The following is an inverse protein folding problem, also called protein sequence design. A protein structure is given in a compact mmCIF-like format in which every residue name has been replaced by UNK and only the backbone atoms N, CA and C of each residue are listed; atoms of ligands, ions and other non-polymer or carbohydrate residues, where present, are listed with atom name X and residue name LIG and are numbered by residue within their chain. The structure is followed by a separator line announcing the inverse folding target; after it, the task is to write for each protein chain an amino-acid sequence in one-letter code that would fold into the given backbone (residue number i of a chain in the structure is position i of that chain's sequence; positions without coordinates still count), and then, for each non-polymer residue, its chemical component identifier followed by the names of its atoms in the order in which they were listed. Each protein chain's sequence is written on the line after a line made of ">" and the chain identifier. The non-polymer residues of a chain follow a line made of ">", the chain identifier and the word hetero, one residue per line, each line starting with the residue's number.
data_IF_127580066318
#
_entry.id   IF_127580066318
#
_cell.length_a   1.000
_cell.length_b   1.000
_cell.length_c   1.000
_cell.angle_alpha   90.00
_cell.angle_beta   90.00
_cell.angle_gamma   90.00
#
_symmetry.space_group_name_H-M   'P 1'
#
loop_
_entity.id
_entity.type
_entity.pdbx_description
1 polymer ?
#
# COMPACT_ATOMS: atom_id res chain seq x y z
N UNK A 1 -15.37 -32.79 -15.35
CA UNK A 1 -15.03 -31.28 -14.97
C UNK A 1 -14.35 -31.37 -14.16
N UNK A 2 -13.14 -30.99 -14.38
CA UNK A 2 -12.45 -30.70 -12.72
C UNK A 2 -12.68 -29.65 -11.71
N UNK A 3 -13.27 -29.91 -10.50
CA UNK A 3 -13.40 -28.65 -9.64
C UNK A 3 -11.91 -27.87 -9.52
N UNK A 4 -12.62 -26.72 -10.13
CA UNK A 4 -11.58 -25.34 -10.01
C UNK A 4 -11.74 -24.99 -7.82
N UNK A 5 -10.69 -25.19 -7.53
CA UNK A 5 -10.17 -24.74 -6.22
C UNK A 5 -11.34 -23.24 -6.01
N UNK A 6 -11.77 -22.58 -5.04
CA UNK A 6 -12.49 -21.72 -4.47
C UNK A 6 -11.42 -20.32 -5.01
N UNK A 7 -10.22 -20.64 -4.41
CA UNK A 7 -9.10 -19.44 -5.02
C UNK A 7 -9.69 -19.07 -6.66
N UNK A 8 -9.56 -20.08 -7.79
CA UNK A 8 -9.67 -19.58 -9.26
C UNK A 8 -11.03 -19.43 -9.04
N UNK A 9 -12.16 -20.15 -8.65
CA UNK A 9 -12.89 -19.20 -8.81
C UNK A 9 -13.94 -18.21 -8.41
N UNK A 10 -13.25 -17.36 -7.48
CA UNK A 10 -12.95 -16.18 -6.97
C UNK A 10 -12.13 -15.21 -7.97
N UNK A 11 -11.05 -15.51 -7.96
CA UNK A 11 -10.55 -15.01 -9.37
C UNK A 11 -11.06 -14.77 -10.47
N UNK A 12 -11.85 -15.91 -10.73
CA UNK A 12 -12.71 -15.78 -11.73
C UNK A 12 -13.87 -14.61 -11.98
N UNK A 13 -14.70 -14.81 -10.65
CA UNK A 13 -15.50 -13.44 -10.66
C UNK A 13 -15.17 -12.20 -10.28
N UNK A 14 -14.22 -12.30 -9.72
CA UNK A 14 -12.75 -10.76 -9.94
C UNK A 14 -13.27 -10.28 -11.56
N UNK A 15 -12.24 -11.61 -12.23
CA UNK A 15 -11.91 -10.97 -13.07
C UNK A 15 -13.36 -10.21 -14.23
N UNK A 16 -14.45 -11.03 -14.51
CA UNK A 16 -15.56 -10.95 -14.67
C UNK A 16 -16.48 -9.67 -14.58
N UNK A 17 -16.34 -9.07 -13.37
CA UNK A 17 -17.05 -8.11 -12.05
C UNK A 17 -16.25 -6.91 -12.62
N UNK A 18 -15.13 -7.23 -12.01
CA UNK A 18 -13.94 -5.86 -11.53
C UNK A 18 -13.33 -5.41 -13.26
N UNK A 19 -13.65 -4.48 -13.42
CA UNK A 19 -12.68 -3.99 -14.32
C UNK A 19 -10.97 -4.12 -14.46
N UNK A 20 -10.07 -3.92 -15.20
CA UNK A 20 -8.53 -4.08 -14.90
C UNK A 20 -7.76 -2.88 -14.26
N UNK A 21 -8.32 -1.79 -14.21
CA UNK A 21 -7.90 -0.68 -13.06
C UNK A 21 -8.45 -0.81 -11.87
N UNK A 22 -9.58 -1.08 -11.78
CA UNK A 22 -9.83 -1.46 -10.09
C UNK A 22 -9.50 -2.34 -9.28
N UNK A 23 -9.61 -3.76 -10.15
CA UNK A 23 -8.60 -4.69 -9.76
C UNK A 23 -6.96 -4.37 -9.11
N UNK A 24 -6.51 -3.48 -9.70
CA UNK A 24 -5.08 -3.00 -9.36
C UNK A 24 -4.90 -1.99 -8.29
N UNK A 25 -6.11 -1.41 -8.30
CA UNK A 25 -6.76 -0.49 -7.48
C UNK A 25 -7.04 -1.42 -5.76
N UNK A 26 -7.85 -2.49 -6.11
CA UNK A 26 -7.93 -3.29 -4.68
C UNK A 26 -6.67 -3.95 -4.39
N UNK A 27 -5.80 -4.61 -5.75
CA UNK A 27 -4.46 -4.91 -4.89
C UNK A 27 -3.51 -4.42 -4.44
N UNK A 28 -3.48 -3.01 -4.88
CA UNK A 28 -2.77 -1.92 -3.95
C UNK A 28 -3.32 -1.11 -2.72
N UNK A 29 -4.13 -0.95 -2.29
CA UNK A 29 -5.13 -0.59 -1.49
C UNK A 29 -4.98 -1.83 -0.63
N UNK A 30 -5.16 -2.69 -0.86
CA UNK A 30 -5.42 -4.02 0.26
C UNK A 30 -3.90 -4.40 0.68
N UNK A 31 -2.75 -4.20 -0.54
CA UNK A 31 -1.66 -4.15 0.17
C UNK A 31 -1.10 -3.19 1.01
N UNK A 32 -1.53 -2.30 0.87
CA UNK A 32 -1.03 -0.82 1.89
C UNK A 32 -1.43 -1.32 3.15
N UNK A 33 -2.88 -1.63 3.38
CA UNK A 33 -3.83 -1.76 4.38
C UNK A 33 -2.90 -2.80 5.30
N UNK A 34 -2.39 -4.32 4.70
CA UNK A 34 -1.90 -5.39 5.07
C UNK A 34 -0.04 -5.04 6.00
N UNK A 35 0.06 -4.00 4.62
CA UNK A 35 1.60 -3.49 5.22
C UNK A 35 1.75 -2.99 6.07
N UNK A 36 0.81 -1.73 6.07
CA UNK A 36 0.99 -0.72 7.02
C UNK A 36 0.36 -1.43 8.71
N UNK A 37 -0.57 -2.55 8.62
CA UNK A 37 -1.04 -2.95 9.96
C UNK A 37 0.36 -3.91 10.32
N UNK A 38 1.10 -4.60 9.50
CA UNK A 38 2.40 -5.59 9.51
C UNK A 38 3.03 -4.92 10.23
N UNK A 39 4.05 -3.54 9.52
CA UNK A 39 4.84 -2.79 10.56
C UNK A 39 4.54 -2.14 11.78
N UNK A 40 3.30 -1.53 11.43
CA UNK A 40 3.11 -1.28 12.75
C UNK A 40 2.85 -2.82 14.24
N UNK A 41 2.30 -3.58 13.60
CA UNK A 41 2.29 -4.65 14.54
C UNK A 41 3.68 -5.56 14.98
N UNK A 42 4.86 -5.34 13.78
CA UNK A 42 6.17 -4.96 14.22
C UNK A 42 6.99 -4.77 15.39
N UNK A 43 6.68 -3.11 14.47
CA UNK A 43 7.17 -1.81 15.50
C UNK A 43 6.57 -2.00 17.40
N UNK A 44 5.31 -2.51 17.36
CA UNK A 44 4.95 -2.36 18.73
C UNK A 44 5.55 -3.68 19.36
N UNK A 45 5.87 -5.25 18.42
CA UNK A 45 6.37 -6.12 19.39
C UNK A 45 7.96 -5.71 19.43
N UNK A 46 8.85 -5.19 18.60
CA UNK A 46 9.93 -5.05 18.94
C UNK A 46 10.25 -3.70 20.03
N UNK A 47 9.38 -3.03 19.88
CA UNK A 47 9.30 -2.30 21.49
C UNK A 47 9.01 -3.16 22.81
N UNK A 48 7.89 -4.10 22.73
CA UNK A 48 7.95 -4.59 23.85
C UNK A 48 9.05 -5.81 24.53
N UNK A 49 10.03 -5.58 23.26
CA UNK A 49 11.69 -6.54 23.86
C UNK A 49 11.54 -7.77 23.10
N UNK A 50 10.95 -8.22 22.35
CA UNK A 50 11.12 -9.11 21.45
C UNK A 50 11.73 -9.03 20.12
N UNK A 51 12.62 -8.19 19.85
CA UNK A 51 13.59 -7.99 18.82
C UNK A 51 15.19 -8.07 18.75
N UNK A 52 15.50 -7.33 17.40
CA UNK A 52 16.53 -7.13 17.92
C UNK A 52 17.19 -6.49 18.96
N UNK A 53 17.77 -5.93 19.87
CA UNK A 53 18.53 -4.98 20.56
C UNK A 53 19.09 -3.30 19.97
N UNK A 54 19.21 -3.80 18.54
CA UNK A 54 19.26 -2.49 17.50
C UNK A 54 17.73 -1.81 17.02
N UNK A 55 17.19 -2.08 17.47
CA UNK A 55 15.50 -2.00 17.06
C UNK A 55 15.07 -1.91 15.60
N UNK A 56 15.84 -2.68 14.50
CA UNK A 56 15.40 -2.34 13.17
C UNK A 56 16.87 -2.99 12.47
N UNK A 57 16.81 -2.45 11.24
CA UNK A 57 17.78 -2.74 10.01
C UNK A 57 18.85 -1.93 10.36
N UNK A 58 20.37 -2.59 10.09
CA UNK A 58 21.31 -1.43 10.31
C UNK A 58 22.09 -1.97 8.84
N UNK A 59 22.59 -1.15 7.94
CA UNK A 59 23.64 -1.32 7.36
C UNK A 59 24.92 -0.13 7.15
N UNK A 60 25.96 -0.58 7.14
CA UNK A 60 27.09 -0.06 7.41
C UNK A 60 27.54 0.72 8.74
N UNK A 61 26.54 0.24 9.61
CA UNK A 61 26.79 1.00 10.95
C UNK A 61 25.70 1.92 11.20
N UNK A 62 24.90 2.21 9.86
CA UNK A 62 23.95 2.94 9.98
C UNK A 62 22.51 2.49 10.01
N UNK A 63 21.52 2.89 11.02
CA UNK A 63 20.41 2.56 10.99
C UNK A 63 19.27 3.13 9.73
N UNK A 64 18.79 1.96 9.49
CA UNK A 64 17.73 2.47 8.22
C UNK A 64 16.38 2.39 8.30
N UNK A 65 15.83 3.27 8.11
CA UNK A 65 14.56 3.55 8.39
C UNK A 65 13.77 2.66 7.20
N UNK A 66 12.01 2.04 7.48
CA UNK A 66 12.02 1.40 6.41
C UNK A 66 10.90 1.70 5.51
N UNK A 67 11.06 3.41 5.46
CA UNK A 67 10.71 4.34 4.21
C UNK A 67 11.18 4.20 3.18
N UNK A 68 13.25 3.52 3.36
CA UNK A 68 13.73 3.47 2.25
C UNK A 68 13.34 2.53 1.69
N UNK A 69 12.93 1.21 2.02
CA UNK A 69 12.73 0.29 1.30
C UNK A 69 11.53 0.49 0.64
N UNK A 70 10.57 1.57 1.17
CA UNK A 70 9.37 1.30 0.23
C UNK A 70 9.85 2.84 -0.95
N UNK A 71 10.88 3.89 -0.37
CA UNK A 71 11.51 4.47 -1.79
C UNK A 71 11.69 3.86 -2.87
N UNK A 72 12.23 2.60 -2.57
CA UNK A 72 12.88 1.50 -3.32
C UNK A 72 12.00 1.00 -4.67
N UNK A 73 10.78 0.51 -3.77
CA UNK A 73 9.85 -0.01 -4.52
C UNK A 73 8.65 0.57 -5.36
N UNK A 74 8.62 2.37 -4.89
CA UNK A 74 8.17 2.98 -6.08
C UNK A 74 8.92 3.63 -6.81
N UNK A 75 10.27 3.62 -6.80
CA UNK A 75 11.31 3.85 -8.31
C UNK A 75 11.09 2.39 -8.95
N UNK A 76 11.04 1.26 -8.42
CA UNK A 76 10.88 0.22 -8.97
C UNK A 76 9.67 0.31 -9.68
N UNK A 77 8.61 0.82 -9.06
CA UNK A 77 7.08 0.72 -9.56
C UNK A 77 7.37 2.17 -10.59
N UNK A 78 7.88 2.98 -10.71
CA UNK A 78 8.10 4.08 -12.13
C UNK A 78 9.22 3.85 -12.58
N UNK A 79 9.93 2.61 -12.74
CA UNK A 79 11.11 2.11 -13.84
C UNK A 79 9.86 1.16 -14.51
N UNK A 80 8.93 0.44 -14.02
CA UNK A 80 7.70 -0.40 -14.87
C UNK A 80 7.04 0.50 -15.30
N UNK A 81 6.11 1.46 -14.71
CA UNK A 81 5.66 2.75 -15.46
C UNK A 81 5.94 3.50 -16.88
N UNK A 82 7.40 3.67 -16.61
CA UNK A 82 8.01 4.08 -18.09
C UNK A 82 8.72 3.31 -19.13
N UNK A 83 8.85 2.08 -18.40
CA UNK A 83 9.86 0.87 -19.87
C UNK A 83 9.43 -0.45 -19.28
N UNK A 84 8.35 -0.22 -18.49
CA UNK A 84 7.61 -1.74 -18.74
C UNK A 84 6.16 -1.68 -19.67
N UNK A 85 6.03 -2.99 -20.43
CA UNK A 85 4.72 -3.22 -21.23
C UNK A 85 3.78 -3.29 -20.40
N UNK A 86 2.46 -3.24 -21.27
CA UNK A 86 1.21 -3.35 -20.69
C UNK A 86 0.70 -3.89 -19.62
N UNK A 87 1.75 -5.49 -19.59
CA UNK A 87 1.44 -6.63 -19.25
C UNK A 87 2.39 -6.43 -17.82
N UNK A 88 3.13 -5.97 -17.65
CA UNK A 88 3.99 -5.29 -16.20
C UNK A 88 3.09 -4.25 -15.65
N UNK A 89 2.89 -3.13 -16.26
CA UNK A 89 1.68 -2.20 -15.24
C UNK A 89 0.66 -2.88 -15.01
N UNK A 90 -0.09 -3.62 -15.66
CA UNK A 90 -0.97 -4.57 -15.03
C UNK A 90 -0.86 -5.65 -14.12
N UNK A 91 0.00 -6.15 -13.73
CA UNK A 91 0.57 -7.69 -13.23
C UNK A 91 -0.09 -6.93 -11.56
N UNK A 92 -0.52 -7.72 -10.91
CA UNK A 92 -0.73 -7.47 -9.44
C UNK A 92 0.69 -7.36 -8.62
N UNK A 93 1.77 -7.93 -8.70
CA UNK A 93 3.12 -7.64 -8.23
C UNK A 93 3.31 -6.10 -8.48
N UNK A 94 2.89 -5.12 -9.80
CA UNK A 94 3.01 -3.91 -9.65
C UNK A 94 2.28 -3.21 -9.08
N UNK A 95 1.24 -3.79 -8.57
CA UNK A 95 0.02 -2.87 -7.34
C UNK A 95 0.47 -3.41 -5.95
N UNK A 96 0.69 -4.40 -6.20
CA UNK A 96 0.96 -5.14 -4.63
C UNK A 96 2.42 -4.12 -3.85
N UNK A 97 3.47 -3.87 -4.99
CA UNK A 97 4.86 -2.97 -4.43
C UNK A 97 4.45 -1.43 -4.59
N UNK A 98 3.33 -1.49 -5.31
CA UNK A 98 3.05 0.16 -5.08
C UNK A 98 2.52 0.59 -3.93
N UNK A 99 1.59 -0.30 -3.55
CA UNK A 99 0.39 -0.25 -1.53
C UNK A 99 1.42 -0.24 -1.00
N UNK A 100 2.69 -1.26 -1.07
CA UNK A 100 3.32 -2.18 0.26
C UNK A 100 4.15 -0.44 0.19
N UNK A 101 5.20 0.13 -1.29
CA UNK A 101 5.66 0.87 -0.97
C UNK A 101 5.30 2.33 -0.02
N UNK A 102 4.18 2.55 -0.53
CA UNK A 102 3.70 3.72 0.14
C UNK A 102 3.40 3.64 1.59
N UNK A 103 2.65 2.17 1.98
CA UNK A 103 2.50 2.34 3.41
C UNK A 103 4.35 2.19 3.80
N UNK A 104 4.85 1.95 3.69
CA UNK A 104 6.33 2.11 4.39
C UNK A 104 6.50 3.50 3.98
N UNK A 105 5.84 4.32 2.98
CA UNK A 105 6.79 5.54 3.80
C UNK A 105 5.78 6.19 4.34
N UNK A 106 4.41 6.08 4.81
CA UNK A 106 3.03 6.51 5.46
C UNK A 106 3.69 6.36 6.46
N UNK A 107 3.87 4.88 7.14
CA UNK A 107 4.67 4.27 8.60
C UNK A 107 5.32 5.61 9.16
N UNK A 108 6.10 5.97 8.49
CA UNK A 108 6.72 7.38 9.12
C UNK A 108 6.73 8.97 8.57
N UNK A 109 5.39 8.91 8.17
CA UNK A 109 5.25 10.07 7.30
C UNK A 109 5.57 11.49 8.56
N UNK A 110 5.69 11.19 9.63
CA UNK A 110 5.74 12.18 11.03
C UNK A 110 6.83 12.66 10.74
N UNK A 111 8.13 11.38 10.89
CA UNK A 111 9.36 11.78 10.58
C UNK A 111 9.57 12.47 9.28
N UNK A 112 9.16 12.35 7.67
CA UNK A 112 9.55 12.70 6.63
C UNK A 112 8.97 14.56 6.13
N UNK A 113 7.99 15.09 8.06
CA UNK A 113 7.50 16.49 7.29
C UNK A 113 8.35 16.84 8.42
N UNK A 114 8.28 16.49 9.61
CA UNK A 114 9.22 17.05 11.00
C UNK A 114 10.32 15.87 11.23
N UNK A 115 11.27 16.83 10.34
CA UNK A 115 12.91 15.75 10.90
C UNK A 115 13.64 15.67 11.97
N UNK A 116 13.20 16.23 13.07
CA UNK A 116 13.27 16.55 14.61
C UNK A 116 13.18 15.03 14.75
N UNK A 117 13.71 13.99 15.46
CA UNK A 117 13.62 13.00 15.94
C UNK A 117 12.98 12.90 17.34
N UNK A 118 11.51 13.13 16.61
CA UNK A 118 10.20 13.08 18.34
C UNK A 118 9.50 11.37 17.77
N UNK A 119 9.59 10.41 17.59
CA UNK A 119 9.26 8.95 17.87
C UNK A 119 8.59 8.91 18.81
N UNK A 120 8.74 9.68 19.79
CA UNK A 120 8.47 9.50 21.15
C UNK A 120 7.05 10.30 21.79
N UNK A 121 6.77 11.56 21.27
CA UNK A 121 5.82 12.03 21.85
C UNK A 121 5.20 12.31 20.75
N UNK A 122 3.57 11.98 20.94
CA UNK A 122 2.36 12.57 20.33
C UNK A 122 2.42 12.28 18.41
N UNK A 123 3.41 12.33 18.26
CA UNK A 123 3.68 12.21 16.27
C UNK A 123 3.11 10.91 15.71
N UNK A 124 3.44 9.77 16.32
CA UNK A 124 2.66 8.25 15.77
C UNK A 124 1.74 8.54 15.54
N UNK A 125 0.69 9.15 16.02
CA UNK A 125 -0.58 9.72 16.23
C UNK A 125 -0.85 10.03 14.34
N UNK A 126 0.20 10.66 13.71
CA UNK A 126 -0.21 11.74 12.59
C UNK A 126 0.32 10.65 11.65
N UNK A 127 0.85 10.03 11.33
CA UNK A 127 1.37 8.43 10.40
C UNK A 127 -0.33 7.46 10.30
N UNK A 128 -0.47 7.58 11.69
CA UNK A 128 -1.96 6.75 11.39
C UNK A 128 -3.06 7.59 11.13
N UNK A 129 -3.51 8.84 11.69
CA UNK A 129 -4.40 9.29 10.81
C UNK A 129 -4.29 9.72 9.39
N UNK A 130 -2.85 9.33 9.26
CA UNK A 130 -3.07 9.86 7.51
C UNK A 130 -3.08 8.39 7.11
N UNK A 131 -2.78 6.75 7.58
CA UNK A 131 -3.03 5.85 6.99
C UNK A 131 -4.60 5.60 6.94
N UNK A 132 -5.13 5.92 8.20
CA UNK A 132 -6.32 5.37 8.51
C UNK A 132 -7.30 6.24 7.43
N UNK A 133 -6.88 7.42 7.20
CA UNK A 133 -7.64 8.55 6.19
C UNK A 133 -7.37 7.83 5.03
N UNK A 134 -6.05 7.44 4.63
CA UNK A 134 -6.13 6.57 2.95
C UNK A 134 -6.81 5.11 3.09
N UNK A 135 -6.83 4.97 4.12
CA UNK A 135 -7.55 3.43 4.19
C UNK A 135 -9.16 3.60 3.50
N UNK A 136 -9.95 4.47 4.56
CA UNK A 136 -11.26 5.13 4.25
C UNK A 136 -11.32 5.92 2.86
N UNK A 137 -10.70 6.72 2.37
CA UNK A 137 -10.89 7.38 1.41
C UNK A 137 -11.06 5.88 0.54
N UNK A 138 -9.90 5.56 0.22
CA UNK A 138 -9.82 4.30 -0.98
C UNK A 138 -11.07 3.28 -0.53
N UNK A 139 -10.98 2.78 0.48
CA UNK A 139 -12.51 2.00 1.09
C UNK A 139 -13.95 2.56 0.71
N UNK A 140 -13.73 3.74 0.36
CA UNK A 140 -15.13 4.39 -0.11
C UNK A 140 -15.24 4.34 -1.53
N UNK A 141 -14.20 5.21 -2.08
CA UNK A 141 -14.00 5.04 -3.37
C UNK A 141 -14.08 3.67 -4.17
N UNK A 142 -13.33 2.68 -3.72
CA UNK A 142 -13.73 1.60 -4.18
C UNK A 142 -14.90 0.87 -4.10
N UNK A 143 -15.64 1.21 -2.61
CA UNK A 143 -17.00 1.12 -2.38
C UNK A 143 -17.77 1.37 -3.52
N UNK A 144 -17.72 2.63 -3.64
CA UNK A 144 -18.71 3.53 -4.88
C UNK A 144 -18.38 3.69 -6.54
N UNK A 145 -17.10 2.41 -6.63
CA UNK A 145 -17.18 2.54 -8.44
C UNK A 145 -18.34 2.32 -9.38
N UNK A 146 -19.56 1.94 -9.38
CA UNK A 146 -20.25 1.80 -10.36
C UNK A 146 -21.19 3.95 -10.21
N UNK A 147 -21.22 4.11 -8.89
CA UNK A 147 -21.32 5.72 -9.11
C UNK A 147 -20.37 6.51 -9.74
N UNK A 148 -19.02 6.33 -9.12
CA UNK A 148 -18.09 7.11 -9.84
C UNK A 148 -18.20 7.17 -11.58
N UNK A 149 -18.25 6.15 -12.00
CA UNK A 149 -18.42 5.45 -13.77
C UNK A 149 -19.51 6.43 -14.28
N UNK A 150 -20.71 6.49 -13.42
CA UNK A 150 -22.04 6.82 -13.86
C UNK A 150 -21.90 8.59 -13.58
N UNK A 151 -21.30 9.22 -12.71
CA UNK A 151 -21.20 10.49 -12.33
C UNK A 151 -20.10 11.03 -13.62
N UNK A 152 -18.55 10.65 -14.07
CA UNK A 152 -17.80 10.88 -14.61
C UNK A 152 -18.49 10.89 -16.30
N UNK A 153 -19.76 9.84 -16.86
CA UNK A 153 -20.06 9.68 -18.11
C UNK A 153 -21.19 10.91 -18.18
N UNK A 154 -21.67 11.27 -17.18
CA UNK A 154 -23.03 12.06 -17.20
C UNK A 154 -22.09 13.51 -17.66
N UNK A 155 -20.99 13.95 -16.69
CA UNK A 155 -20.52 15.55 -17.39
C UNK A 155 -19.92 14.86 -18.40
N UNK A 156 -18.82 14.21 -18.86
CA UNK A 156 -18.44 14.45 -19.91
C UNK A 156 -19.27 13.97 -21.37
N UNK A 157 -20.75 14.07 -21.24
CA UNK A 157 -21.56 13.57 -22.21
C UNK A 157 -21.71 15.38 -21.84
N UNK A 158 -21.59 16.18 -21.67
CA UNK A 158 -21.69 18.28 -21.95
C UNK A 158 -20.92 18.04 -22.47
#
# INVERSE_FOLDING_TARGET
>A
MADQGLVTRLRAVARDRVGPTEQSLIVAWSGFGATFAITRAITHWIRAGHGPSSGGMSAGGRHLHHYNIGILLLAAVGAVALRGEERHRRHPVTATAYGSGTALIVDELALLIDLEDVYWSRDGRTSVDAAVGLIAVGGLYLAAVPFWHGAAREVLRR
#
